data_IF_978714328381
#
_entry.id   IF_978714328381
#
_cell.length_a   1.000
_cell.length_b   1.000
_cell.length_c   1.000
_cell.angle_alpha   90.00
_cell.angle_beta   90.00
_cell.angle_gamma   90.00
#
_symmetry.space_group_name_H-M   'P 1'
#
loop_
_entity.id
_entity.type
_entity.pdbx_description
1 polymer ?
#
# COMPACT_ATOMS: atom_id res chain seq x y z
N UNK A 1 10.19 -0.25 4.85
CA UNK A 1 9.16 0.33 5.30
C UNK A 1 9.50 0.11 6.48
N UNK A 2 9.54 0.61 7.43
CA UNK A 2 9.98 0.77 8.54
C UNK A 2 8.41 0.36 9.14
N UNK A 3 8.42 -0.77 10.43
CA UNK A 3 6.97 -1.54 10.65
C UNK A 3 6.28 0.50 11.31
N UNK A 4 5.25 0.43 10.97
CA UNK A 4 4.27 1.38 11.78
C UNK A 4 3.21 0.46 12.48
N UNK A 5 3.12 0.74 13.72
CA UNK A 5 1.93 0.31 14.76
C UNK A 5 0.71 0.42 14.01
N UNK A 6 -0.20 -0.89 14.32
CA UNK A 6 -1.18 -0.81 13.82
C UNK A 6 -1.55 -1.04 12.01
N UNK A 7 -0.16 -0.64 11.32
CA UNK A 7 -0.37 -0.86 9.99
C UNK A 7 -0.01 -2.61 9.34
N UNK A 8 -0.95 -3.04 8.83
CA UNK A 8 -0.46 -4.19 7.71
C UNK A 8 0.26 -3.81 6.64
N UNK A 9 0.98 -4.39 6.19
CA UNK A 9 2.09 -4.20 5.32
C UNK A 9 1.12 -5.37 4.26
N UNK A 10 0.79 -5.29 2.87
CA UNK A 10 0.12 -5.99 1.61
C UNK A 10 1.58 -5.29 0.63
N UNK A 11 2.20 -6.52 -0.18
CA UNK A 11 3.29 -6.53 -1.30
C UNK A 11 2.46 -7.08 -2.22
N UNK A 12 2.18 -6.88 -3.85
CA UNK A 12 1.86 -7.96 -4.66
C UNK A 12 3.21 -7.40 -5.91
N UNK A 13 3.94 -8.07 -6.04
CA UNK A 13 4.77 -8.47 -7.25
C UNK A 13 4.34 -9.09 -8.31
N UNK A 14 3.66 -8.48 -9.39
CA UNK A 14 3.81 -9.02 -10.62
C UNK A 14 4.24 -9.67 -11.28
N UNK A 15 5.72 -8.83 -11.10
CA UNK A 15 6.90 -9.03 -11.67
C UNK A 15 8.19 -10.07 -12.03
N UNK A 16 8.73 -10.39 -12.49
CA UNK A 16 9.71 -11.55 -12.31
C UNK A 16 11.22 -10.54 -12.36
N UNK A 17 11.19 -9.48 -11.71
CA UNK A 17 12.72 -8.84 -11.41
C UNK A 17 12.83 -9.47 -9.94
N UNK A 18 14.13 -10.13 -10.28
CA UNK A 18 14.60 -11.22 -8.97
C UNK A 18 15.08 -10.24 -7.92
N UNK A 19 15.58 -9.04 -7.72
CA UNK A 19 15.73 -8.00 -6.34
C UNK A 19 14.34 -7.73 -5.73
N UNK A 20 13.48 -7.46 -6.83
CA UNK A 20 11.97 -7.61 -6.13
C UNK A 20 11.67 -8.84 -5.31
N UNK A 21 11.85 -10.14 -5.57
CA UNK A 21 11.91 -11.25 -4.94
C UNK A 21 12.43 -11.63 -3.85
N UNK A 22 14.24 -11.42 -4.10
CA UNK A 22 15.15 -11.08 -3.17
C UNK A 22 14.31 -10.48 -1.96
N UNK A 23 14.00 -8.73 -2.07
CA UNK A 23 13.33 -8.46 -0.86
C UNK A 23 12.21 -8.99 -0.86
N UNK A 24 11.22 -9.21 -1.28
CA UNK A 24 10.56 -9.67 -0.33
C UNK A 24 10.61 -11.27 0.23
N UNK A 25 11.50 -11.67 -0.21
CA UNK A 25 12.26 -13.25 0.56
C UNK A 25 12.10 -12.65 2.06
N UNK A 26 12.67 -11.37 2.28
CA UNK A 26 12.92 -10.89 4.00
C UNK A 26 11.68 -9.87 4.13
N UNK A 27 10.89 -9.80 3.51
CA UNK A 27 9.64 -8.63 3.76
C UNK A 27 8.94 -9.28 4.70
N UNK A 28 8.83 -8.34 5.79
CA UNK A 28 8.11 -8.84 6.98
C UNK A 28 6.52 -8.25 6.97
N UNK A 29 5.32 -8.85 6.20
CA UNK A 29 4.40 -8.43 5.76
C UNK A 29 3.38 -9.75 4.58
N UNK A 30 2.67 -9.23 4.59
CA UNK A 30 1.64 -9.57 3.29
C UNK A 30 2.71 -9.87 1.67
N UNK A 31 2.64 -10.75 1.68
CA UNK A 31 3.69 -10.76 -0.01
C UNK A 31 2.89 -11.97 -1.07
N UNK A 32 2.99 -11.35 -1.87
CA UNK A 32 2.06 -11.97 -3.38
C UNK A 32 2.93 -11.91 -4.64
N UNK A 33 3.74 -12.73 -4.86
CA UNK A 33 4.93 -13.15 -6.21
C UNK A 33 4.24 -13.92 -6.69
N UNK A 34 3.64 -13.31 -8.23
CA UNK A 34 3.12 -14.41 -9.10
C UNK A 34 2.18 -12.98 -10.72
N UNK A 35 2.41 -13.06 -11.34
CA UNK A 35 2.09 -12.85 -12.69
C UNK A 35 0.94 -12.25 -12.46
N UNK A 36 0.58 -10.79 -13.08
CA UNK A 36 -0.87 -10.40 -13.01
C UNK A 36 -1.38 -9.99 -14.14
N UNK A 37 -2.52 -9.73 -14.01
CA UNK A 37 -2.86 -8.90 -15.97
C UNK A 37 -3.00 -7.34 -16.17
N UNK A 38 -2.07 -6.93 -14.86
CA UNK A 38 -1.34 -5.52 -14.75
C UNK A 38 -2.42 -5.04 -13.26
N UNK A 39 -2.54 -3.76 -13.73
CA UNK A 39 -1.76 -3.01 -11.85
C UNK A 39 -3.28 -3.05 -11.31
N UNK A 40 -4.40 -3.07 -11.45
CA UNK A 40 -6.02 -3.79 -10.97
C UNK A 40 -5.76 -4.69 -10.96
N UNK A 41 -5.53 -6.33 -11.63
CA UNK A 41 -5.29 -7.37 -11.18
C UNK A 41 -4.06 -7.25 -9.99
N UNK A 42 -3.63 -6.44 -9.76
CA UNK A 42 -2.29 -6.50 -8.23
C UNK A 42 -2.78 -5.91 -7.37
N UNK A 43 -3.72 -4.78 -6.97
CA UNK A 43 -4.82 -4.40 -6.37
C UNK A 43 -5.79 -5.07 -5.87
N UNK A 44 -6.64 -5.48 -6.79
CA UNK A 44 -7.34 -6.99 -6.52
C UNK A 44 -7.05 -7.77 -5.63
N UNK A 45 -5.75 -8.59 -5.64
CA UNK A 45 -5.46 -9.47 -5.16
C UNK A 45 -4.70 -9.32 -3.72
N UNK A 46 -4.32 -7.71 -3.51
CA UNK A 46 -3.35 -7.23 -2.67
C UNK A 46 -5.04 -7.13 -1.43
N UNK A 47 -5.83 -5.90 -2.02
CA UNK A 47 -7.45 -5.90 -1.60
C UNK A 47 -8.24 -7.63 -0.72
N UNK A 48 -7.85 -8.16 -1.22
CA UNK A 48 -8.78 -9.77 -1.05
C UNK A 48 -7.69 -10.14 0.16
N UNK A 49 -6.24 -9.92 0.24
CA UNK A 49 -5.54 -10.42 0.72
C UNK A 49 -5.18 -9.31 2.23
N UNK A 50 -5.74 -8.13 1.90
CA UNK A 50 -5.73 -7.29 3.18
C UNK A 50 -7.03 -7.61 4.39
N UNK A 51 -6.39 -7.51 5.81
CA UNK A 51 -7.17 -7.55 6.84
C UNK A 51 -7.53 -6.38 7.81
N UNK A 52 -7.19 -5.12 7.18
CA UNK A 52 -7.46 -4.16 7.83
C UNK A 52 -8.59 -3.14 7.34
N UNK A 53 -9.47 -3.11 8.07
CA UNK A 53 -10.30 -2.17 7.74
C UNK A 53 -10.57 -1.06 6.78
N UNK A 54 -9.35 -0.18 6.95
CA UNK A 54 -9.27 0.68 5.59
C UNK A 54 -7.96 -0.18 4.60
N UNK A 55 -8.25 0.06 3.81
CA UNK A 55 -6.74 0.41 2.93
C UNK A 55 -6.48 1.31 1.79
N UNK A 56 -5.32 1.92 1.72
CA UNK A 56 -4.08 2.89 1.50
C UNK A 56 -4.07 1.99 0.04
N UNK A 57 -3.93 2.56 -1.33
CA UNK A 57 -2.73 2.08 -2.23
C UNK A 57 -1.42 3.14 -2.36
N UNK A 58 -0.60 2.26 -2.73
CA UNK A 58 0.79 2.84 -2.65
C UNK A 58 1.46 2.28 -3.74
N UNK A 59 1.89 3.22 -5.22
CA UNK A 59 2.58 2.04 -6.20
C UNK A 59 3.96 1.94 -6.04
N UNK A 60 4.48 1.15 -6.43
CA UNK A 60 6.17 0.71 -6.23
C UNK A 60 6.74 2.55 -6.27
N UNK A 61 6.29 3.17 -7.63
CA UNK A 61 7.50 4.06 -7.95
C UNK A 61 6.60 5.18 -7.09
N UNK A 62 5.39 5.46 -5.99
CA UNK A 62 5.75 6.50 -4.70
C UNK A 62 6.23 5.92 -3.47
N UNK A 63 6.33 7.22 -3.22
CA UNK A 63 6.52 7.07 -1.44
C UNK A 63 5.87 8.69 -0.72
N UNK A 64 5.36 7.73 0.39
CA UNK A 64 4.89 8.85 1.62
C UNK A 64 5.71 9.63 1.99
N UNK A 65 5.35 10.82 1.43
CA UNK A 65 6.00 12.07 2.21
C UNK A 65 5.72 12.14 3.52
N UNK A 66 4.89 12.13 4.26
CA UNK A 66 4.67 12.19 5.69
C UNK A 66 4.40 10.83 6.31
N UNK A 67 5.23 11.18 7.41
CA UNK A 67 4.45 9.65 8.67
C UNK A 67 3.95 9.89 9.12
N UNK A 68 3.02 10.77 8.73
CA UNK A 68 1.73 11.21 9.78
C UNK A 68 0.76 10.96 9.33
N UNK A 69 0.62 10.10 7.51
CA UNK A 69 -0.20 10.42 7.19
C UNK A 69 -1.36 9.70 6.77
N UNK A 70 -0.93 8.21 7.50
CA UNK A 70 -2.20 7.31 7.90
C UNK A 70 -2.50 7.54 9.12
N UNK A 71 -2.40 7.82 10.11
CA UNK A 71 -2.82 8.33 11.57
C UNK A 71 -3.78 9.86 10.70
N UNK A 72 -3.45 10.74 10.18
CA UNK A 72 -4.47 11.63 9.63
C UNK A 72 -5.66 11.31 8.86
N UNK A 73 -5.08 10.29 8.02
CA UNK A 73 -6.55 9.83 7.66
C UNK A 73 -7.44 8.89 7.99
N UNK A 74 -6.56 8.06 9.06
CA UNK A 74 -7.63 7.61 10.02
C UNK A 74 -8.76 8.19 10.51
N UNK A 75 -7.67 9.39 11.19
CA UNK A 75 -8.73 10.40 12.08
C UNK A 75 -9.53 11.05 11.21
N UNK A 76 -9.87 11.36 10.10
CA UNK A 76 -10.80 12.66 9.60
C UNK A 76 -11.37 11.19 8.98
N UNK A 77 -11.29 9.66 8.69
CA UNK A 77 -12.48 9.00 8.58
C UNK A 77 -13.39 8.36 9.59
N UNK A 78 -12.59 8.27 11.01
CA UNK A 78 -13.27 7.98 12.11
C UNK A 78 -13.89 9.42 12.57
N UNK A 79 -13.94 10.59 12.19
CA UNK A 79 -14.47 12.15 12.10
C UNK A 79 -15.74 11.95 12.39
N UNK A 80 -15.91 11.52 11.02
CA UNK A 80 -17.09 10.73 10.03
C UNK A 80 -17.27 9.73 8.97
N UNK A 81 -18.38 9.16 9.67
CA UNK A 81 -18.33 7.54 9.52
C UNK A 81 -19.06 7.55 7.38
N UNK A 82 -19.52 8.67 7.26
CA UNK A 82 -20.17 8.75 5.85
C UNK A 82 -19.14 9.29 5.13
N UNK A 83 -18.05 9.62 5.49
CA UNK A 83 -16.83 9.78 5.01
C UNK A 83 -16.56 8.09 4.41
N UNK A 84 -16.42 7.56 3.00
CA UNK A 84 -15.34 6.40 2.61
C UNK A 84 -14.23 6.72 1.98
N UNK A 85 -13.94 7.83 1.88
CA UNK A 85 -12.48 8.02 1.27
C UNK A 85 -11.49 9.28 1.67
N UNK A 86 -10.25 9.00 1.40
CA UNK A 86 -9.51 10.36 2.11
C UNK A 86 -7.94 10.71 1.10
N UNK A 87 -7.77 11.11 0.74
CA UNK A 87 -6.37 11.21 -0.26
C UNK A 87 -5.61 13.14 0.18
N UNK A 88 -4.57 12.64 0.34
CA UNK A 88 -3.46 14.04 0.36
C UNK A 88 -3.61 14.99 -0.77
N UNK A 89 -2.86 15.82 -1.01
CA UNK A 89 -2.01 16.67 -2.12
C UNK A 89 -1.14 15.14 -2.59
N UNK A 90 -0.84 15.38 -4.00
CA UNK A 90 0.29 14.53 -4.48
C UNK A 90 1.36 15.76 -5.48
N UNK A 91 2.52 15.59 -4.62
CA UNK A 91 3.75 16.50 -5.49
C UNK A 91 4.55 15.51 -6.55
N UNK A 92 4.42 16.23 -7.74
CA UNK A 92 5.03 15.17 -9.25
C UNK A 92 6.53 16.25 -8.70
N UNK A 93 7.75 15.04 -9.08
CA UNK A 93 9.04 15.77 -9.45
C UNK A 93 8.91 15.21 -10.83
N UNK A 94 9.56 16.32 -11.84
CA UNK A 94 10.07 16.87 -13.33
C UNK A 94 11.28 16.23 -12.80
N UNK A 95 11.34 14.90 -13.40
CA UNK A 95 12.61 14.55 -13.51
C UNK A 95 13.07 14.27 -15.15
#
# INVERSE_FOLDING_TARGET
MEQVGGIESVVVNGGDCEKTKEYLSNFNGIKISEPDNGISDAFNKGVAAANGENVMFLNSGDVLLSPNYLKEAETVMNFNPEISFVHSDSLFEDR
#
